data_IF_198989433238
#
_entry.id   IF_198989433238
#
_cell.length_a   1.000
_cell.length_b   1.000
_cell.length_c   1.000
_cell.angle_alpha   90.00
_cell.angle_beta   90.00
_cell.angle_gamma   90.00
#
_symmetry.space_group_name_H-M   'P 1'
#
loop_
_entity.id
_entity.type
_entity.pdbx_description
1 polymer ?
#
# COMPACT_ATOMS: atom_id res chain seq x y z
N UNK A 1 -6.61 -13.55 30.13
CA UNK A 1 -6.32 -13.17 28.83
C UNK A 1 -7.05 -11.49 28.43
N UNK A 2 -6.50 -10.16 28.78
CA UNK A 2 -7.01 -9.32 28.32
C UNK A 2 -7.92 -9.00 27.34
N UNK A 3 -9.19 -9.08 27.65
CA UNK A 3 -9.99 -8.92 26.55
C UNK A 3 -9.85 -7.19 26.28
N UNK A 4 -9.15 -7.67 24.81
CA UNK A 4 -9.13 -6.34 24.25
C UNK A 4 -10.67 -5.54 23.83
N UNK A 5 -10.65 -4.01 24.34
CA UNK A 5 -11.80 -3.51 24.37
C UNK A 5 -11.57 -2.91 22.43
N UNK A 6 -12.72 -2.74 22.07
CA UNK A 6 -13.34 -2.35 20.94
C UNK A 6 -12.08 -0.85 20.61
N UNK A 7 -12.18 -0.27 21.57
CA UNK A 7 -11.47 0.96 21.33
C UNK A 7 -9.66 0.46 21.38
N UNK A 8 -9.35 -0.65 21.72
CA UNK A 8 -7.59 -0.91 21.55
C UNK A 8 -7.61 -1.95 20.48
N UNK A 9 -8.46 -2.30 19.90
CA UNK A 9 -8.47 -3.15 18.31
C UNK A 9 -8.16 -2.35 17.19
N UNK A 10 -9.38 -0.92 17.79
CA UNK A 10 -9.74 0.52 16.57
C UNK A 10 -7.94 1.24 16.57
N UNK A 11 -7.61 1.41 17.62
CA UNK A 11 -6.12 1.70 17.99
C UNK A 11 -5.04 1.17 16.78
N UNK A 12 -5.16 -0.01 17.63
CA UNK A 12 -4.06 -0.89 16.67
C UNK A 12 -4.05 -1.23 15.11
N UNK A 13 -5.87 -1.11 14.59
CA UNK A 13 -5.87 -1.05 13.60
C UNK A 13 -5.29 0.15 12.72
N UNK A 14 -5.26 1.43 13.49
CA UNK A 14 -5.33 2.76 12.71
C UNK A 14 -3.54 2.96 12.69
N UNK A 15 -2.59 2.16 14.06
CA UNK A 15 -1.34 2.06 13.71
C UNK A 15 -0.69 0.83 12.50
N UNK A 16 -1.43 0.00 12.21
CA UNK A 16 -1.13 -1.04 11.10
C UNK A 16 -1.04 0.03 9.82
N UNK A 17 -2.68 0.66 9.62
CA UNK A 17 -2.49 1.53 8.53
C UNK A 17 -1.50 2.53 8.62
N UNK A 18 -0.68 3.37 9.49
CA UNK A 18 -0.44 4.07 9.56
C UNK A 18 1.53 3.69 9.35
N UNK A 19 1.70 1.85 9.65
CA UNK A 19 3.22 1.53 9.47
C UNK A 19 3.02 0.99 7.85
N UNK A 20 1.76 0.21 7.35
CA UNK A 20 1.94 -0.11 5.96
C UNK A 20 2.27 1.05 5.65
N UNK A 21 2.12 2.41 5.57
CA UNK A 21 2.32 3.60 4.60
C UNK A 21 3.89 3.97 4.61
N UNK A 22 4.63 3.64 5.70
CA UNK A 22 5.88 3.74 6.03
C UNK A 22 6.96 2.61 4.82
N UNK A 23 6.18 1.26 5.10
CA UNK A 23 7.35 0.14 4.32
C UNK A 23 6.59 0.56 2.94
N UNK A 24 5.03 1.01 2.90
CA UNK A 24 5.06 1.51 1.27
C UNK A 24 6.42 2.33 0.62
N UNK A 25 6.93 3.32 1.65
CA UNK A 25 7.92 4.41 1.25
C UNK A 25 8.73 3.80 1.16
N UNK A 26 8.72 2.65 1.62
CA UNK A 26 10.67 2.57 1.57
C UNK A 26 10.65 1.17 0.68
N UNK A 27 9.43 0.93 -0.08
CA UNK A 27 9.30 0.29 -1.16
C UNK A 27 10.07 -1.24 -0.78
N UNK A 28 9.44 -1.65 0.47
CA UNK A 28 9.69 -2.90 1.07
C UNK A 28 8.02 -3.60 1.28
N UNK A 29 8.14 -4.42 -0.22
CA UNK A 29 6.27 -5.03 -0.18
C UNK A 29 6.52 -5.93 0.37
N UNK A 30 7.24 -6.87 0.73
CA UNK A 30 7.22 -8.07 1.37
C UNK A 30 6.51 -7.76 2.72
N UNK A 31 7.08 -6.95 3.73
CA UNK A 31 6.54 -6.07 5.16
C UNK A 31 5.07 -5.41 5.10
N UNK A 32 5.69 -4.43 3.82
CA UNK A 32 4.01 -4.38 3.53
C UNK A 32 2.49 -5.44 3.13
N UNK A 33 2.90 -6.33 2.56
CA UNK A 33 1.98 -7.51 2.53
C UNK A 33 1.91 -8.46 3.68
N UNK A 34 2.87 -8.62 4.46
CA UNK A 34 2.39 -9.14 5.88
C UNK A 34 1.52 -8.34 6.86
N UNK A 35 2.07 -6.72 6.37
CA UNK A 35 1.33 -6.28 7.55
C UNK A 35 -0.18 -5.55 7.00
N UNK A 36 -0.48 -5.92 5.73
CA UNK A 36 -2.02 -6.30 5.04
C UNK A 36 -2.72 -7.69 5.31
N UNK A 37 -1.92 -8.82 5.33
CA UNK A 37 -2.66 -9.48 6.27
C UNK A 37 -3.05 -9.39 8.10
N UNK A 38 -1.96 -9.15 8.49
CA UNK A 38 -2.20 -8.69 10.10
C UNK A 38 -3.31 -7.56 10.13
N UNK A 39 -3.36 -6.82 9.54
CA UNK A 39 -4.39 -5.61 9.28
C UNK A 39 -6.02 -6.39 8.69
N UNK A 40 -5.97 -7.43 7.83
CA UNK A 40 -7.15 -8.22 7.44
C UNK A 40 -8.15 -9.23 8.74
N UNK A 41 -6.60 -9.77 9.50
CA UNK A 41 -7.14 -10.49 10.83
C UNK A 41 -7.81 -9.51 11.73
N UNK A 42 -7.29 -8.09 11.91
CA UNK A 42 -7.75 -7.19 13.19
C UNK A 42 -9.19 -6.94 12.35
N UNK A 43 -9.40 -6.94 11.45
CA UNK A 43 -10.79 -6.62 10.87
C UNK A 43 -11.15 -7.30 10.88
N UNK A 44 -10.90 -8.52 10.84
CA UNK A 44 -12.52 -9.91 11.20
C UNK A 44 -12.85 -9.86 12.87
N UNK A 45 -11.47 -9.81 13.52
CA UNK A 45 -11.99 -9.65 15.10
C UNK A 45 -12.79 -8.35 15.21
N UNK A 46 -12.15 -6.98 14.74
CA UNK A 46 -13.26 -6.29 14.96
C UNK A 46 -14.94 -6.33 14.84
N UNK A 47 -14.98 -7.14 13.79
CA UNK A 47 -16.26 -7.62 13.14
C UNK A 47 -17.20 -8.48 14.15
N UNK A 48 -16.22 -9.63 15.20
CA UNK A 48 -16.85 -10.38 15.50
C UNK A 48 -16.70 -9.97 17.41
N UNK A 49 -16.07 -8.17 17.28
CA UNK A 49 -16.05 -7.99 18.42
C UNK A 49 -17.23 -7.00 18.95
N UNK A 50 -17.84 -7.17 20.23
CA UNK A 50 -19.05 -6.16 20.14
C UNK A 50 -19.11 -4.70 20.38
N UNK A 51 -19.49 -3.91 19.44
CA UNK A 51 -18.85 -2.45 19.73
C UNK A 51 -19.24 -1.76 20.74
N UNK A 52 -20.01 -1.96 21.64
CA UNK A 52 -20.75 -1.83 22.46
C UNK A 52 -20.85 0.15 22.38
N UNK A 53 -21.09 0.45 21.53
CA UNK A 53 -21.39 1.81 20.99
C UNK A 53 -20.51 3.03 21.03
N UNK A 54 -19.40 2.07 20.74
CA UNK A 54 -17.74 2.58 20.72
C UNK A 54 -17.45 3.77 19.86
N UNK A 55 -18.19 2.74 18.18
CA UNK A 55 -17.64 3.76 16.86
C UNK A 55 -19.22 4.77 17.00
N UNK A 56 -19.93 4.85 17.74
CA UNK A 56 -20.86 6.33 18.00
C UNK A 56 -20.56 7.18 18.90
N UNK A 57 -20.11 6.53 20.01
CA UNK A 57 -19.06 7.72 20.85
C UNK A 57 -17.89 8.69 19.92
N UNK A 58 -18.49 10.34 20.59
CA UNK A 58 -17.22 11.27 20.14
C UNK A 58 -16.04 10.50 20.42
N UNK A 59 -14.88 9.87 21.01
CA UNK A 59 -13.46 9.04 20.53
C UNK A 59 -13.41 8.23 19.43
N UNK A 60 -14.48 7.44 19.26
CA UNK A 60 -14.58 6.78 18.30
C UNK A 60 -15.11 6.94 16.54
N UNK A 61 -15.97 8.22 16.78
CA UNK A 61 -16.14 9.01 15.37
C UNK A 61 -14.53 9.57 15.18
N UNK A 62 -13.88 10.09 15.66
CA UNK A 62 -12.83 10.98 15.52
C UNK A 62 -11.98 9.37 15.02
N UNK A 63 -11.78 8.78 16.15
CA UNK A 63 -10.76 7.69 15.44
C UNK A 63 -10.98 6.81 13.96
N UNK A 64 -12.19 6.81 14.32
CA UNK A 64 -12.55 6.17 12.43
C UNK A 64 -12.44 7.45 11.63
N UNK A 65 -12.64 8.68 11.92
CA UNK A 65 -12.04 9.29 10.80
C UNK A 65 -10.89 10.10 10.48
N UNK A 66 -9.76 9.55 11.45
CA UNK A 66 -8.27 9.35 11.40
C UNK A 66 -8.56 8.13 10.64
N UNK A 67 -8.79 7.27 10.68
CA UNK A 67 -8.17 5.97 9.81
C UNK A 67 -8.95 6.08 8.59
N UNK A 68 -9.74 6.97 8.37
CA UNK A 68 -10.11 6.99 6.94
C UNK A 68 -9.43 7.83 6.09
N UNK A 69 -9.12 8.60 6.63
CA UNK A 69 -8.12 10.08 6.28
C UNK A 69 -6.61 8.92 5.79
N UNK A 70 -6.18 8.72 6.81
CA UNK A 70 -4.81 7.59 6.42
C UNK A 70 -4.85 6.52 5.58
N UNK A 71 -6.21 5.60 5.30
CA UNK A 71 -6.52 4.84 4.21
C UNK A 71 -6.84 5.61 2.59
N UNK A 72 -7.03 6.74 3.17
CA UNK A 72 -7.31 7.38 1.75
C UNK A 72 -5.87 7.97 1.25
N UNK A 73 -5.15 8.09 2.14
CA UNK A 73 -3.07 8.32 2.16
C UNK A 73 -2.89 7.52 1.40
N UNK A 74 -2.72 6.07 2.10
CA UNK A 74 -2.54 4.50 1.65
C UNK A 74 -2.59 4.65 0.53
N UNK A 75 -4.23 4.61 -0.05
CA UNK A 75 -4.25 4.13 -1.10
C UNK A 75 -3.97 4.84 -2.37
N UNK A 76 -3.32 6.31 -2.38
CA UNK A 76 -3.49 7.37 -3.24
C UNK A 76 -1.75 6.88 -3.45
N UNK A 77 -0.71 6.65 -2.28
CA UNK A 77 0.46 6.45 -2.49
C UNK A 77 1.01 5.09 -3.39
N UNK A 78 -0.11 4.48 -2.55
CA UNK A 78 0.43 2.72 -3.62
C UNK A 78 -0.29 2.94 -5.10
N UNK A 79 -1.00 3.77 -5.39
CA UNK A 79 -1.46 3.68 -6.84
C UNK A 79 -0.09 4.75 -7.42
N UNK A 80 0.67 5.59 -6.66
CA UNK A 80 1.41 6.72 -7.09
C UNK A 80 2.94 5.63 -7.22
N UNK A 81 3.13 5.00 -6.11
CA UNK A 81 4.18 4.21 -6.48
C UNK A 81 4.06 2.83 -7.72
N UNK A 82 2.95 2.27 -7.25
CA UNK A 82 2.48 0.88 -8.85
C UNK A 82 2.49 1.80 -10.10
N UNK A 83 2.04 3.01 -10.59
CA UNK A 83 2.36 3.47 -12.05
C UNK A 83 3.54 4.25 -11.87
N UNK A 84 4.84 4.26 -10.71
CA UNK A 84 5.65 4.77 -11.48
C UNK A 84 6.56 3.77 -11.94
N UNK A 85 6.47 2.42 -11.05
CA UNK A 85 7.17 0.90 -11.65
C UNK A 85 6.47 1.03 -13.00
N UNK A 86 5.56 0.98 -13.42
CA UNK A 86 4.93 0.61 -14.48
C UNK A 86 5.94 1.72 -15.51
N UNK A 87 6.08 3.12 -15.40
CA UNK A 87 6.63 3.81 -16.60
C UNK A 87 7.91 4.11 -16.48
N UNK A 88 8.97 3.63 -15.36
CA UNK A 88 10.02 2.71 -15.45
C UNK A 88 10.50 1.58 -16.34
N UNK A 89 9.48 0.57 -16.43
CA UNK A 89 9.23 -0.84 -17.06
C UNK A 89 9.78 -0.08 -18.57
N UNK A 90 8.63 1.12 -18.69
CA UNK A 90 8.50 1.13 -20.31
C UNK A 90 9.25 1.52 -20.97
N UNK A 91 10.10 2.64 -20.31
CA UNK A 91 11.10 3.28 -20.26
C UNK A 91 12.62 2.74 -20.79
N UNK A 92 12.62 1.53 -19.79
CA UNK A 92 13.68 0.60 -19.67
C UNK A 92 13.60 -0.46 -21.50
N UNK A 93 12.86 -0.52 -21.31
CA UNK A 93 12.22 -1.49 -22.86
C UNK A 93 12.64 -0.60 -23.71
N UNK A 94 12.22 0.68 -23.63
CA UNK A 94 12.80 1.82 -25.12
C UNK A 94 14.38 2.06 -25.30
N UNK A 95 14.77 1.99 -24.02
CA UNK A 95 16.55 2.25 -24.08
C UNK A 95 17.01 0.66 -24.55
N UNK A 96 16.23 -0.51 -24.14
CA UNK A 96 16.89 -1.80 -24.32
C UNK A 96 16.58 -2.31 -26.04
N UNK A 97 15.76 -1.60 -26.50
CA UNK A 97 15.67 -1.65 -27.75
C UNK A 97 16.88 -1.53 -28.94
N UNK A 98 17.05 -0.46 -27.89
CA UNK A 98 18.34 0.32 -29.52
C UNK A 98 19.82 -0.74 -30.03
N UNK A 99 19.56 -1.60 -30.12
CA UNK A 99 20.77 -2.39 -30.70
C UNK A 99 20.37 -2.94 -32.16
N UNK A 100 19.91 -2.18 -32.64
CA UNK A 100 19.51 -3.20 -34.25
C UNK A 100 20.92 -2.16 -35.11
N UNK A 101 21.63 -3.25 -35.05
CA UNK A 101 23.12 -3.05 -35.70
C UNK A 101 22.29 -3.19 -37.31
N UNK A 102 22.45 -2.08 -38.17
CA UNK A 102 21.86 -2.63 -39.96
C UNK A 102 23.31 -3.12 -40.46
N UNK A 103 23.18 -4.21 -40.55
CA UNK A 103 24.07 -5.19 -41.37
C UNK A 103 23.04 -5.06 -42.66
N UNK A 104 23.36 -4.35 -43.50
CA UNK A 104 23.77 -5.19 -44.46
C UNK A 104 23.90 -3.63 -46.09
N UNK A 105 25.36 -4.02 -46.61
CA UNK A 105 25.54 -3.88 -47.78
C UNK A 105 25.22 -2.94 -48.61
N UNK A 106 26.02 -1.35 -48.90
CA UNK A 106 25.64 -0.69 -50.12
C UNK A 106 27.61 -0.77 -50.68
N UNK A 107 27.61 -1.18 -51.60
CA UNK A 107 28.71 -1.59 -52.62
C UNK A 107 29.45 -0.62 -53.32
N UNK A 108 30.77 -0.32 -53.08
CA UNK A 108 31.59 1.01 -53.69
C UNK A 108 31.89 0.37 -55.17
N UNK A 109 31.63 1.02 -56.27
CA UNK A 109 32.43 1.07 -57.43
C UNK A 109 32.43 2.30 -57.72
N UNK A 110 33.57 3.01 -58.06
CA UNK A 110 34.00 3.99 -59.13
C UNK A 110 33.39 3.76 -60.49
#
# INVERSE_FOLDING_TARGET
MTEKTPESLWQDYLFLTKEMLKFLDKQDMELFHELMNQREQMQTLLEETPDDGFRNSPAGRRLLNEIREENQILMNRFQATHSKAKQHHQVAEAYSGGNQHPGNHRNWVR
#
